data_IF_692693337697
#
_entry.id   IF_692693337697
#
_cell.length_a   1.000
_cell.length_b   1.000
_cell.length_c   1.000
_cell.angle_alpha   90.00
_cell.angle_beta   90.00
_cell.angle_gamma   90.00
#
_symmetry.space_group_name_H-M   'P 1'
#
loop_
_entity.id
_entity.type
_entity.pdbx_description
1 polymer ?
#
# COMPACT_ATOMS: atom_id res chain seq x y z
N UNK A 1 52.58 19.15 39.35
CA UNK A 1 51.80 17.91 38.48
C UNK A 1 51.09 18.66 37.36
N UNK A 2 51.63 18.06 35.74
CA UNK A 2 50.97 18.28 35.08
C UNK A 2 49.22 17.68 34.42
N UNK A 3 48.63 18.88 33.64
CA UNK A 3 47.97 18.28 32.89
C UNK A 3 47.44 18.69 31.64
N UNK A 4 47.92 18.53 30.52
CA UNK A 4 47.76 18.43 29.50
C UNK A 4 46.01 18.31 29.44
N UNK A 5 45.34 18.78 28.54
CA UNK A 5 45.43 18.49 26.69
C UNK A 5 44.26 19.02 25.99
N UNK A 6 44.45 19.61 25.00
CA UNK A 6 43.37 19.72 23.79
C UNK A 6 42.22 20.79 23.45
N UNK A 7 42.45 21.54 22.35
CA UNK A 7 41.51 22.06 21.59
C UNK A 7 40.32 21.08 21.26
N UNK A 8 39.48 21.97 20.46
CA UNK A 8 38.23 21.58 19.49
C UNK A 8 37.41 20.80 19.76
N UNK A 9 36.29 21.18 19.41
CA UNK A 9 35.27 21.09 18.40
C UNK A 9 34.30 21.95 18.16
N UNK A 10 34.17 22.45 17.28
CA UNK A 10 32.67 22.33 16.88
C UNK A 10 31.51 21.96 16.70
N UNK A 11 30.44 22.40 17.43
CA UNK A 11 29.13 21.70 17.91
C UNK A 11 28.21 22.11 17.06
N UNK A 12 27.94 21.94 15.58
CA UNK A 12 27.15 21.74 14.46
C UNK A 12 26.21 21.16 14.77
N UNK A 13 24.88 21.93 15.73
CA UNK A 13 24.08 21.01 15.97
C UNK A 13 22.95 20.53 15.08
N UNK A 14 23.24 18.89 14.39
CA UNK A 14 22.24 18.45 13.37
C UNK A 14 21.05 18.40 14.11
N UNK A 15 20.30 19.14 13.43
CA UNK A 15 18.08 18.65 13.34
C UNK A 15 18.67 17.63 12.58
N UNK A 16 18.50 16.53 13.18
CA UNK A 16 18.38 15.50 12.93
C UNK A 16 16.81 15.17 12.42
N UNK A 17 16.06 15.25 11.59
CA UNK A 17 14.67 15.37 11.52
C UNK A 17 14.51 13.75 11.46
N UNK A 18 13.80 13.59 11.98
CA UNK A 18 13.34 12.32 12.85
C UNK A 18 12.17 11.79 11.07
N UNK A 19 13.09 11.37 10.00
CA UNK A 19 11.96 10.74 9.07
C UNK A 19 11.49 9.07 9.65
N UNK A 20 10.76 9.57 10.26
CA UNK A 20 9.71 8.42 10.73
C UNK A 20 9.60 7.68 9.36
N UNK A 21 9.59 6.33 8.92
CA UNK A 21 9.02 5.57 7.85
C UNK A 21 7.49 5.56 8.21
N UNK A 22 6.59 6.07 7.61
CA UNK A 22 4.96 5.61 7.36
C UNK A 22 4.72 4.50 7.35
N UNK A 23 4.25 3.98 8.65
CA UNK A 23 3.85 2.40 8.45
C UNK A 23 2.82 2.44 7.46
N UNK A 24 3.93 0.91 6.31
CA UNK A 24 3.47 0.04 5.01
C UNK A 24 1.76 -0.20 5.01
N UNK A 25 1.16 -0.57 6.61
CA UNK A 25 -0.14 -1.04 6.56
C UNK A 25 -1.01 0.44 6.32
N UNK A 26 -0.71 2.03 6.43
CA UNK A 26 -1.33 2.83 5.75
C UNK A 26 -1.55 2.99 4.47
N UNK A 27 -0.31 2.80 3.82
CA UNK A 27 -0.61 2.80 2.40
C UNK A 27 -1.45 1.93 1.96
N UNK A 28 -0.83 0.05 2.47
CA UNK A 28 -2.00 -0.93 2.03
C UNK A 28 -2.88 -1.14 2.23
N UNK A 29 -3.39 -0.58 2.78
CA UNK A 29 -5.01 0.20 3.16
C UNK A 29 -5.70 0.94 2.13
N UNK A 30 -5.02 1.95 1.87
CA UNK A 30 -5.71 3.62 0.87
C UNK A 30 -5.48 2.43 -0.25
N UNK A 31 -4.03 1.58 -0.95
CA UNK A 31 -4.54 0.86 -2.16
C UNK A 31 -5.00 -0.12 -2.48
N UNK A 32 -6.12 -0.86 -1.01
CA UNK A 32 -6.92 -2.26 -1.33
C UNK A 32 -8.20 -1.02 -1.57
N UNK A 33 -8.43 -0.07 -1.05
CA UNK A 33 -9.87 0.62 -0.93
C UNK A 33 -9.34 1.53 -2.66
N UNK A 34 -8.62 2.12 -3.50
CA UNK A 34 -8.44 2.71 -5.13
C UNK A 34 -8.73 0.90 -5.64
N UNK A 35 -7.77 0.00 -5.21
CA UNK A 35 -8.26 -1.08 -5.73
C UNK A 35 -9.57 -1.34 -6.19
N UNK A 36 -10.21 -1.64 -4.85
CA UNK A 36 -12.16 -2.26 -4.86
C UNK A 36 -12.86 -0.76 -5.82
N UNK A 37 -12.30 0.35 -5.51
CA UNK A 37 -13.02 1.23 -6.79
C UNK A 37 -12.50 0.53 -8.32
N UNK A 38 -11.78 0.80 -8.46
CA UNK A 38 -11.18 0.21 -9.43
C UNK A 38 -11.69 -0.76 -10.19
N UNK A 39 -12.05 -1.58 -9.43
CA UNK A 39 -12.66 -3.04 -9.75
C UNK A 39 -14.24 -2.94 -10.07
N UNK A 40 -14.75 -2.27 -8.86
CA UNK A 40 -16.09 -1.42 -8.85
C UNK A 40 -16.56 -1.25 -10.14
N UNK A 41 -15.75 -0.12 -10.39
CA UNK A 41 -15.66 0.73 -12.14
C UNK A 41 -16.04 -0.08 -12.80
N UNK A 42 -14.92 -1.22 -13.19
CA UNK A 42 -14.47 -2.19 -14.27
C UNK A 42 -15.53 -3.09 -14.05
N UNK A 43 -16.47 -3.67 -13.43
CA UNK A 43 -17.59 -4.32 -12.73
C UNK A 43 -18.87 -3.55 -13.82
N UNK A 44 -18.94 -2.25 -13.33
CA UNK A 44 -19.93 -1.63 -14.41
C UNK A 44 -20.20 -1.67 -15.64
N UNK A 45 -18.84 -2.20 -16.78
CA UNK A 45 -18.74 -1.92 -17.87
C UNK A 45 -19.03 -2.98 -18.66
N UNK A 46 -18.99 -3.35 -19.96
CA UNK A 46 -19.50 -4.69 -20.48
C UNK A 46 -18.69 -4.86 -20.27
N UNK A 47 -17.89 -6.28 -20.65
CA UNK A 47 -16.85 -7.30 -20.49
C UNK A 47 -16.98 -8.46 -21.51
N UNK A 48 -16.12 -9.59 -21.30
CA UNK A 48 -16.48 -10.69 -21.98
C UNK A 48 -16.79 -11.58 -20.62
N UNK A 49 -17.47 -12.21 -21.04
CA UNK A 49 -17.80 -13.44 -19.34
C UNK A 49 -17.42 -13.77 -18.59
N UNK A 50 -16.16 -14.42 -18.68
CA UNK A 50 -14.89 -14.76 -18.42
C UNK A 50 -14.38 -13.87 -17.22
N UNK A 51 -13.84 -12.46 -18.22
CA UNK A 51 -13.59 -11.52 -17.35
C UNK A 51 -14.54 -10.74 -16.71
N UNK A 52 -15.49 -10.27 -16.91
CA UNK A 52 -16.89 -10.28 -16.00
C UNK A 52 -17.04 -11.10 -14.66
N UNK A 53 -17.04 -12.22 -14.65
CA UNK A 53 -17.21 -13.42 -13.81
C UNK A 53 -15.67 -13.21 -12.34
N UNK A 54 -14.76 -12.98 -13.53
CA UNK A 54 -13.64 -12.45 -12.70
C UNK A 54 -13.56 -11.35 -11.90
N UNK A 55 -13.62 -10.28 -12.41
CA UNK A 55 -13.93 -9.31 -11.78
C UNK A 55 -14.77 -9.29 -10.73
N UNK A 56 -16.08 -9.56 -10.61
CA UNK A 56 -17.25 -9.67 -9.71
C UNK A 56 -16.21 -10.91 -8.33
N UNK A 57 -16.16 -11.88 -8.79
CA UNK A 57 -15.39 -12.30 -7.70
C UNK A 57 -14.30 -11.77 -7.09
N UNK A 58 -13.04 -11.13 -7.62
CA UNK A 58 -12.30 -10.44 -7.20
C UNK A 58 -12.30 -9.02 -6.23
N UNK A 59 -13.58 -8.27 -6.78
CA UNK A 59 -14.21 -7.39 -6.00
C UNK A 59 -14.81 -8.07 -4.94
N UNK A 60 -15.46 -9.41 -4.82
CA UNK A 60 -16.50 -9.61 -3.71
C UNK A 60 -15.33 -10.09 -2.47
N UNK A 61 -13.99 -10.62 -2.99
CA UNK A 61 -12.88 -11.22 -2.02
C UNK A 61 -12.25 -9.96 -1.35
N UNK A 62 -11.83 -8.91 -2.03
CA UNK A 62 -11.41 -7.43 -2.22
C UNK A 62 -12.06 -6.88 -0.88
N UNK A 63 -13.28 -6.71 -0.82
CA UNK A 63 -14.07 -6.06 0.25
C UNK A 63 -14.50 -6.89 1.42
N UNK A 64 -14.09 -8.54 1.33
CA UNK A 64 -14.45 -9.74 2.53
C UNK A 64 -12.73 -9.13 2.77
N UNK A 65 -11.72 -9.46 2.07
CA UNK A 65 -10.49 -8.93 3.01
C UNK A 65 -10.48 -7.66 3.66
N UNK A 66 -11.09 -6.48 2.96
CA UNK A 66 -10.92 -5.28 3.85
C UNK A 66 -11.58 -5.34 4.77
N UNK A 67 -12.88 -5.79 4.95
CA UNK A 67 -13.37 -6.05 5.62
C UNK A 67 -12.70 -6.82 7.42
N UNK A 68 -11.71 -7.88 6.53
CA UNK A 68 -11.02 -8.80 7.90
C UNK A 68 -9.57 -7.97 8.08
N UNK A 69 -9.10 -6.79 7.64
CA UNK A 69 -8.19 -5.73 7.94
C UNK A 69 -6.91 -6.84 7.11
N UNK A 70 -7.02 -7.89 5.83
CA UNK A 70 -6.12 -8.52 5.73
C UNK A 70 -5.54 -7.72 4.28
N UNK A 71 -4.82 -6.91 3.92
CA UNK A 71 -4.95 -5.63 3.35
C UNK A 71 -3.58 -6.28 2.01
N UNK A 72 -2.88 -7.11 2.15
CA UNK A 72 -2.12 -7.17 1.38
C UNK A 72 -2.77 -8.92 0.55
N UNK A 73 -3.96 -9.55 1.17
CA UNK A 73 -4.81 -10.48 0.43
C UNK A 73 -5.60 -9.35 -0.43
N UNK A 74 -6.49 -8.63 0.09
CA UNK A 74 -7.28 -7.59 -0.63
C UNK A 74 -6.23 -7.10 -1.78
N UNK A 75 -4.83 -6.52 -1.51
CA UNK A 75 -4.14 -6.45 -2.67
C UNK A 75 -3.85 -7.36 -3.46
N UNK A 76 -3.83 -8.75 -2.98
CA UNK A 76 -3.27 -9.71 -4.38
C UNK A 76 -5.07 -10.08 -5.54
N UNK A 77 -6.03 -9.68 -4.28
CA UNK A 77 -7.39 -9.95 -5.49
C UNK A 77 -7.05 -8.77 -6.26
N UNK A 78 -6.92 -7.42 -6.14
CA UNK A 78 -6.85 -6.49 -6.73
C UNK A 78 -5.91 -6.48 -8.01
N UNK A 79 -4.63 -7.29 -7.64
CA UNK A 79 -3.74 -7.94 -8.83
C UNK A 79 -4.37 -9.09 -9.84
N UNK A 80 -4.99 -9.84 -9.14
CA UNK A 80 -6.08 -10.84 -9.91
C UNK A 80 -7.02 -9.86 -11.00
N UNK A 81 -7.85 -8.64 -10.43
CA UNK A 81 -8.48 -7.97 -11.28
C UNK A 81 -8.00 -7.63 -12.44
N UNK A 82 -6.61 -7.01 -12.10
CA UNK A 82 -6.01 -6.53 -13.03
C UNK A 82 -5.33 -7.00 -14.32
N UNK A 83 -4.74 -8.74 -13.83
CA UNK A 83 -4.52 -9.85 -14.67
C UNK A 83 -5.76 -10.25 -15.18
N UNK A 84 -7.10 -10.35 -15.32
CA UNK A 84 -8.34 -10.40 -15.96
C UNK A 84 -8.22 -9.32 -17.17
N UNK A 85 -8.17 -8.05 -16.52
CA UNK A 85 -8.41 -7.12 -17.55
C UNK A 85 -6.88 -6.84 -18.44
N UNK A 86 -5.71 -7.80 -18.30
CA UNK A 86 -4.66 -7.49 -19.09
C UNK A 86 -3.70 -6.79 -18.98
N UNK A 87 -3.98 -6.11 -17.57
CA UNK A 87 -2.89 -5.14 -17.29
C UNK A 87 -1.66 -5.51 -16.21
#
# INVERSE_FOLDING_TARGET
>A
MSARTHSALTGLALLAALALPAPAFADDAADCDAGIAMISSEVAKEHPKATADALKTALRVAKREKGEKEYDECLDAVADAKKALGR
#
